data_IF_186530323988
#
_entry.id   IF_186530323988
#
_cell.length_a   1.000
_cell.length_b   1.000
_cell.length_c   1.000
_cell.angle_alpha   90.00
_cell.angle_beta   90.00
_cell.angle_gamma   90.00
#
_symmetry.space_group_name_H-M   'P 1'
#
loop_
_entity.id
_entity.type
_entity.pdbx_description
1 polymer ?
#
# COMPACT_ATOMS: atom_id res chain seq x y z
N UNK A 1 2.56 3.96 4.37
CA UNK A 1 3.22 4.32 3.42
C UNK A 1 3.08 5.25 2.24
N UNK A 2 3.50 6.59 1.80
CA UNK A 2 2.83 7.67 0.94
C UNK A 2 3.41 7.40 0.12
N UNK A 3 3.16 7.83 -1.22
CA UNK A 3 3.67 7.69 -2.71
C UNK A 3 3.02 8.28 -3.94
N UNK A 4 3.70 8.97 -4.63
CA UNK A 4 3.25 8.73 -5.89
C UNK A 4 2.97 7.92 -7.13
N UNK A 5 1.81 7.71 -7.85
CA UNK A 5 1.94 6.37 -9.09
C UNK A 5 2.32 7.66 -10.18
N UNK A 6 3.89 7.37 -10.88
CA UNK A 6 4.60 8.05 -11.82
C UNK A 6 4.44 6.61 -12.79
N UNK A 7 4.27 7.41 -14.24
CA UNK A 7 4.49 6.55 -15.66
C UNK A 7 4.95 5.13 -15.42
N UNK A 8 6.29 5.19 -14.48
CA UNK A 8 7.17 4.25 -14.45
C UNK A 8 6.21 2.99 -13.10
N UNK A 9 5.96 3.58 -12.32
CA UNK A 9 4.81 3.01 -11.41
C UNK A 9 3.84 1.81 -12.10
N UNK A 10 3.61 2.90 -12.97
CA UNK A 10 2.14 2.61 -14.09
C UNK A 10 2.27 1.53 -15.32
N UNK A 11 3.67 1.51 -15.94
CA UNK A 11 4.07 0.12 -16.38
C UNK A 11 4.44 -1.30 -15.73
N UNK A 12 4.21 -1.18 -14.84
CA UNK A 12 4.22 -2.78 -13.63
C UNK A 12 2.90 -3.67 -14.29
N UNK A 13 2.11 -3.48 -15.55
CA UNK A 13 0.92 -4.19 -15.98
C UNK A 13 1.33 -4.44 -17.70
N UNK A 14 2.39 -4.06 -18.02
CA UNK A 14 2.81 -4.79 -19.59
C UNK A 14 3.93 -5.29 -19.30
N UNK A 15 4.62 -6.03 -18.15
CA UNK A 15 5.64 -6.74 -18.57
C UNK A 15 4.93 -8.40 -18.46
N UNK A 16 5.52 -9.50 -19.45
CA UNK A 16 5.19 -10.71 -19.43
C UNK A 16 5.41 -11.27 -18.06
N UNK A 17 4.66 -12.32 -17.64
CA UNK A 17 5.32 -13.05 -16.62
C UNK A 17 5.65 -14.28 -17.40
N UNK A 18 6.81 -14.56 -17.23
CA UNK A 18 7.78 -15.86 -18.17
C UNK A 18 6.90 -17.08 -17.30
N UNK A 19 6.14 -17.92 -18.18
CA UNK A 19 6.22 -19.26 -17.34
C UNK A 19 6.95 -20.28 -17.96
N UNK A 20 7.86 -20.60 -17.14
CA UNK A 20 8.89 -21.34 -17.41
C UNK A 20 8.50 -22.84 -17.22
N UNK A 21 7.80 -23.17 -18.59
CA UNK A 21 7.73 -24.81 -18.81
C UNK A 21 6.31 -25.61 -18.05
N UNK A 22 5.61 -25.44 -18.76
CA UNK A 22 5.20 -27.32 -19.08
C UNK A 22 3.59 -27.00 -20.45
N UNK A 23 3.88 -27.66 -21.48
CA UNK A 23 2.82 -28.12 -22.14
C UNK A 23 1.47 -28.18 -21.71
N UNK A 24 0.46 -27.99 -22.24
CA UNK A 24 -0.35 -27.77 -23.76
C UNK A 24 -1.92 -26.96 -23.27
N UNK A 25 -2.70 -26.65 -24.72
CA UNK A 25 -3.55 -25.93 -24.43
C UNK A 25 -4.96 -25.66 -24.26
N UNK A 26 -5.86 -24.40 -23.69
CA UNK A 26 -7.16 -23.98 -24.17
C UNK A 26 -7.53 -23.07 -22.81
N UNK A 27 -7.93 -22.16 -23.67
CA UNK A 27 -8.59 -20.93 -22.65
C UNK A 27 -7.72 -19.91 -21.90
N UNK A 28 -6.49 -19.49 -22.49
CA UNK A 28 -6.14 -18.16 -22.12
C UNK A 28 -6.56 -17.02 -22.18
N UNK A 29 -7.63 -17.14 -20.78
CA UNK A 29 -7.82 -15.37 -20.16
C UNK A 29 -6.54 -14.96 -20.03
N UNK A 30 -6.25 -13.34 -20.53
CA UNK A 30 -4.78 -12.97 -20.67
C UNK A 30 -4.27 -13.12 -19.04
N UNK A 31 -3.16 -13.50 -18.58
CA UNK A 31 -2.92 -13.12 -17.33
C UNK A 31 -3.17 -11.66 -16.35
N UNK A 32 -3.44 -10.72 -17.18
CA UNK A 32 -3.79 -9.84 -16.19
C UNK A 32 -5.88 -9.75 -16.11
N UNK A 33 -6.06 -10.44 -17.40
CA UNK A 33 -7.81 -11.03 -16.92
C UNK A 33 -7.85 -11.93 -15.67
N UNK A 34 -6.93 -12.81 -15.83
CA UNK A 34 -7.09 -13.90 -14.70
C UNK A 34 -6.59 -13.30 -13.01
N UNK A 35 -5.66 -11.81 -13.05
CA UNK A 35 -5.34 -11.34 -12.12
C UNK A 35 -5.85 -10.56 -11.35
N UNK A 36 -7.13 -9.93 -12.64
CA UNK A 36 -8.42 -9.65 -12.10
C UNK A 36 -9.66 -10.16 -11.74
N UNK A 37 -9.71 -11.23 -12.12
CA UNK A 37 -10.83 -12.19 -12.01
C UNK A 37 -10.43 -12.73 -10.52
N UNK A 38 -9.48 -12.75 -9.66
CA UNK A 38 -9.70 -12.66 -8.35
C UNK A 38 -9.86 -11.67 -7.41
N UNK A 39 -10.32 -10.42 -8.39
CA UNK A 39 -10.69 -9.21 -7.20
C UNK A 39 -12.13 -9.19 -7.31
N UNK A 40 -12.69 -9.36 -6.49
CA UNK A 40 -14.64 -9.60 -6.70
C UNK A 40 -14.41 -7.54 -6.52
N UNK A 41 -15.25 -6.91 -7.40
CA UNK A 41 -15.82 -5.77 -6.90
C UNK A 41 -16.96 -6.06 -6.04
N UNK A 42 -17.03 -5.12 -4.72
CA UNK A 42 -18.18 -5.32 -4.03
C UNK A 42 -19.19 -3.83 -3.90
N UNK A 43 -18.47 -2.57 -4.01
CA UNK A 43 -18.68 -1.72 -4.17
C UNK A 43 -17.36 -0.39 -4.78
N UNK A 44 -18.46 -0.03 -6.28
CA UNK A 44 -17.17 0.78 -6.90
C UNK A 44 -17.82 2.38 -6.46
N UNK A 45 -17.34 3.06 -5.78
CA UNK A 45 -17.48 4.70 -6.00
C UNK A 45 -16.21 5.10 -6.96
N UNK A 46 -17.08 6.24 -7.56
CA UNK A 46 -17.02 7.26 -8.54
C UNK A 46 -15.63 8.52 -7.50
N UNK A 47 -14.47 8.69 -7.76
CA UNK A 47 -13.35 9.41 -7.24
C UNK A 47 -14.36 10.82 -7.64
N UNK A 48 -14.21 12.03 -6.71
CA UNK A 48 -15.15 13.56 -6.90
C UNK A 48 -13.84 13.83 -7.56
N UNK A 49 -13.54 14.83 -8.80
CA UNK A 49 -12.30 15.49 -9.18
C UNK A 49 -12.93 16.87 -9.48
N UNK A 50 -12.03 17.60 -8.74
CA UNK A 50 -12.53 19.31 -8.54
C UNK A 50 -11.60 19.82 -9.21
N UNK A 51 -11.75 20.47 -10.35
CA UNK A 51 -11.38 21.60 -11.31
C UNK A 51 -10.07 20.44 -11.96
N UNK A 52 -10.60 19.08 -12.55
CA UNK A 52 -9.89 17.99 -13.34
C UNK A 52 -8.76 17.52 -12.34
N UNK A 53 -8.27 17.30 -10.91
CA UNK A 53 -7.29 17.55 -10.22
C UNK A 53 -8.59 15.89 -9.07
N UNK A 54 -7.84 15.15 -9.41
CA UNK A 54 -8.23 13.43 -8.67
C UNK A 54 -8.17 14.10 -6.84
N UNK A 55 -8.88 13.36 -6.58
CA UNK A 55 -8.46 12.70 -4.65
C UNK A 55 -7.54 12.63 -4.39
N UNK A 56 -6.80 12.41 -3.23
CA UNK A 56 -5.64 11.81 -2.54
C UNK A 56 -6.13 9.76 -2.63
N UNK A 57 -5.44 9.00 -3.41
CA UNK A 57 -5.72 7.45 -2.83
C UNK A 57 -5.70 7.17 -1.95
N UNK A 58 -6.34 6.62 -1.24
CA UNK A 58 -6.17 5.81 0.30
C UNK A 58 -6.27 3.91 -0.29
N UNK A 59 -5.29 3.63 -0.23
CA UNK A 59 -5.56 1.99 -0.27
C UNK A 59 -5.11 1.36 1.18
N UNK A 60 -6.20 1.02 1.60
CA UNK A 60 -6.35 0.08 2.87
C UNK A 60 -6.43 -1.50 2.64
N UNK A 61 -5.77 -2.73 2.83
CA UNK A 61 -6.03 -3.54 3.15
C UNK A 61 -6.48 -4.20 4.73
N UNK A 62 -8.34 -4.52 4.32
CA UNK A 62 -8.74 -4.63 5.64
C UNK A 62 -8.94 -5.51 6.06
N UNK A 63 -7.38 -6.35 6.37
CA UNK A 63 -7.60 -8.33 7.09
C UNK A 63 -8.36 -8.33 8.45
N UNK A 64 -8.15 -6.62 9.55
CA UNK A 64 -8.55 -6.80 10.85
C UNK A 64 -9.45 -5.87 10.78
N UNK A 65 -10.66 -6.06 10.89
CA UNK A 65 -11.94 -4.80 10.33
C UNK A 65 -12.08 -3.71 11.90
N UNK A 66 -11.97 -4.12 12.78
CA UNK A 66 -11.41 -3.77 14.72
C UNK A 66 -10.24 -2.30 14.09
N UNK A 67 -8.93 -2.82 13.80
CA UNK A 67 -7.99 -1.99 13.27
C UNK A 67 -8.49 -1.07 12.18
N UNK A 68 -9.86 -1.17 10.98
CA UNK A 68 -9.82 0.11 9.63
C UNK A 68 -10.67 0.81 10.63
N UNK A 69 -11.65 0.84 11.77
CA UNK A 69 -12.04 1.86 12.43
C UNK A 69 -11.23 2.66 12.94
N UNK A 70 -10.09 2.48 13.84
CA UNK A 70 -9.34 3.55 14.04
C UNK A 70 -8.57 4.59 12.55
N UNK A 71 -7.84 3.33 11.75
CA UNK A 71 -7.69 4.64 10.45
C UNK A 71 -9.06 5.85 10.16
N UNK A 72 -10.61 4.95 9.82
CA UNK A 72 -11.54 5.91 9.55
C UNK A 72 -11.41 6.85 10.13
N UNK A 73 -11.69 6.79 11.33
CA UNK A 73 -11.46 7.75 12.75
C UNK A 73 -10.60 9.01 12.80
N UNK A 74 -9.15 8.44 12.16
CA UNK A 74 -7.85 9.80 11.34
C UNK A 74 -8.15 10.10 9.93
N UNK A 75 -8.55 9.68 9.07
CA UNK A 75 -9.23 10.04 7.50
C UNK A 75 -9.80 10.47 8.04
N UNK A 76 -10.84 10.45 8.91
CA UNK A 76 -12.29 12.02 8.27
C UNK A 76 -11.77 13.13 8.73
N UNK A 77 -10.01 13.85 9.84
CA UNK A 77 -9.91 14.48 10.06
C UNK A 77 -9.15 15.21 9.10
N UNK A 78 -8.82 14.30 8.04
CA UNK A 78 -7.61 14.91 7.07
C UNK A 78 -8.70 16.43 6.05
N UNK A 79 -7.99 17.30 6.00
CA UNK A 79 -8.72 18.55 4.97
C UNK A 79 -8.57 18.22 3.67
N UNK A 80 -7.85 17.01 2.90
CA UNK A 80 -7.72 16.56 1.69
C UNK A 80 -8.91 16.00 1.45
N UNK A 81 -9.12 15.89 0.04
CA UNK A 81 -10.24 15.10 -0.34
C UNK A 81 -9.50 13.68 -0.66
N UNK A 82 -10.26 12.64 -0.10
CA UNK A 82 -9.75 11.19 -0.16
C UNK A 82 -10.81 10.38 -0.98
N UNK A 83 -10.53 9.17 -1.80
CA UNK A 83 -11.32 8.04 -2.05
C UNK A 83 -10.38 7.00 -2.02
N UNK A 84 -11.52 6.00 -0.86
CA UNK A 84 -10.44 4.41 -0.45
C UNK A 84 -10.83 3.90 -1.26
N UNK A 85 -9.79 2.93 -1.29
CA UNK A 85 -9.95 1.66 -2.36
C UNK A 85 -9.35 0.51 -1.41
N UNK A 86 -10.37 0.04 -0.64
CA UNK A 86 -10.17 -0.67 0.22
C UNK A 86 -10.42 -2.28 -0.22
N UNK A 87 -9.58 -3.58 0.27
CA UNK A 87 -9.86 -4.84 -0.13
C UNK A 87 -10.07 -5.43 1.57
N UNK A 88 -10.79 -6.53 1.14
CA UNK A 88 -10.90 -7.65 2.51
C UNK A 88 -10.90 -8.81 1.85
N UNK A 89 -10.81 -9.39 3.09
CA UNK A 89 -11.27 -10.97 2.51
C UNK A 89 -12.62 -11.70 2.98
N UNK A 90 -12.99 -12.63 2.49
CA UNK A 90 -14.58 -13.41 2.55
C UNK A 90 -14.56 -13.30 4.14
N UNK A 91 -15.72 -13.12 4.49
CA UNK A 91 -16.38 -12.97 6.37
C UNK A 91 -15.91 -12.05 6.55
N UNK A 92 -15.57 -11.10 5.84
CA UNK A 92 -15.05 -9.29 7.25
C UNK A 92 -15.68 -8.48 5.79
N UNK A 93 -16.24 -8.92 4.72
CA UNK A 93 -16.97 -7.76 3.61
C UNK A 93 -17.99 -6.67 4.41
N UNK A 94 -19.15 -7.84 5.11
CA UNK A 94 -19.97 -6.70 5.71
C UNK A 94 -19.74 -6.00 6.63
N UNK A 95 -19.15 -6.36 7.44
CA UNK A 95 -18.25 -5.56 8.40
C UNK A 95 -17.40 -4.27 8.27
N UNK A 96 -16.59 -4.85 7.24
CA UNK A 96 -16.05 -3.56 6.34
C UNK A 96 -16.92 -2.44 5.51
N UNK A 97 -17.33 -3.20 4.94
CA UNK A 97 -18.30 -2.12 3.98
C UNK A 97 -19.69 -1.09 5.04
N UNK A 98 -19.93 -1.86 6.28
CA UNK A 98 -20.79 -1.06 7.31
C UNK A 98 -19.87 0.02 7.65
N UNK A 99 -18.91 -0.26 8.38
CA UNK A 99 -17.48 0.48 8.74
C UNK A 99 -17.25 1.98 7.88
N UNK A 100 -17.41 1.42 6.41
CA UNK A 100 -17.09 2.53 5.31
C UNK A 100 -17.90 3.42 4.72
N UNK A 101 -19.43 2.63 5.16
CA UNK A 101 -20.41 3.61 4.69
C UNK A 101 -20.62 4.51 5.76
N UNK A 102 -20.70 4.63 7.40
CA UNK A 102 -20.47 4.74 8.42
C UNK A 102 -19.32 6.49 8.56
N UNK A 103 -18.40 5.96 7.88
CA UNK A 103 -17.60 7.21 7.90
C UNK A 103 -17.34 8.55 6.89
N UNK A 104 -18.03 8.13 6.03
CA UNK A 104 -19.39 9.41 5.25
C UNK A 104 -17.95 9.69 4.18
N UNK A 105 -17.25 8.94 4.07
CA UNK A 105 -15.82 8.89 2.79
C UNK A 105 -16.37 8.34 1.55
N UNK A 106 -15.78 8.82 0.64
CA UNK A 106 -15.88 8.30 -0.68
C UNK A 106 -14.95 6.90 -0.91
N UNK A 107 -15.68 5.60 -1.12
CA UNK A 107 -14.66 4.58 -0.98
C UNK A 107 -15.30 3.30 -2.55
N UNK A 108 -14.29 3.01 -2.97
CA UNK A 108 -14.30 1.43 -3.52
C UNK A 108 -13.85 0.15 -2.68
N UNK A 109 -14.85 -0.60 -2.49
CA UNK A 109 -14.91 -1.57 -2.02
C UNK A 109 -14.28 -3.24 -2.74
N UNK A 110 -13.30 -3.97 -2.50
CA UNK A 110 -13.06 -5.30 -2.91
C UNK A 110 -12.92 -6.44 -2.47
N UNK A 111 -13.19 -7.74 -2.88
CA UNK A 111 -12.81 -8.97 -1.99
C UNK A 111 -12.06 -9.46 -2.72
N UNK A 112 -11.02 -10.26 -1.99
CA UNK A 112 -9.64 -10.67 -2.67
C UNK A 112 -9.26 -11.96 -1.56
N UNK A 113 -8.85 -13.21 -2.11
CA UNK A 113 -8.25 -14.08 -1.52
C UNK A 113 -7.13 -13.77 -0.59
N UNK A 114 -7.36 -14.50 0.66
CA UNK A 114 -6.53 -14.46 1.44
C UNK A 114 -4.66 -14.50 1.79
N UNK A 115 -4.40 -14.24 -0.02
CA UNK A 115 -2.61 -14.13 -0.52
C UNK A 115 -1.86 -13.34 -0.91
N UNK A 116 -0.65 -13.09 -0.47
CA UNK A 116 0.06 -12.15 -0.65
C UNK A 116 0.15 -11.06 0.36
N UNK A 117 -0.53 -11.28 1.13
CA UNK A 117 -0.64 -10.50 2.67
C UNK A 117 -1.41 -9.09 1.97
N UNK A 118 -0.51 -8.17 2.41
CA UNK A 118 -0.35 -6.59 1.95
C UNK A 118 0.02 -6.27 0.74
N UNK A 119 0.31 -7.09 0.16
CA UNK A 119 0.68 -6.42 -1.42
C UNK A 119 0.52 -6.78 -2.09
N UNK A 120 0.00 -8.54 -2.74
CA UNK A 120 -0.99 -8.57 -3.63
C UNK A 120 -2.20 -7.75 -3.77
N UNK A 121 -2.80 -7.93 -2.43
CA UNK A 121 -4.22 -7.07 -2.71
C UNK A 121 -4.03 -5.42 -3.33
N UNK A 122 -2.99 -4.98 -2.73
CA UNK A 122 -2.85 -3.74 -2.97
C UNK A 122 -2.22 -4.15 -5.01
N UNK A 123 -1.59 -4.07 -5.03
CA UNK A 123 -0.97 -4.19 -6.38
C UNK A 123 -2.90 -4.88 -7.23
N UNK A 124 -3.56 -5.70 -6.75
CA UNK A 124 -4.67 -5.53 -7.27
C UNK A 124 -5.66 -4.23 -7.45
N UNK A 125 -5.64 -3.73 -6.77
CA UNK A 125 -6.18 -2.45 -6.55
C UNK A 125 -5.70 -1.45 -7.83
N UNK A 126 -4.51 -1.23 -8.18
CA UNK A 126 -3.56 -0.39 -9.42
C UNK A 126 -4.19 -0.03 -10.23
N UNK A 127 -5.04 -1.10 -11.15
CA UNK A 127 -5.57 -0.84 -12.40
C UNK A 127 -6.80 0.24 -12.24
N UNK A 128 -7.30 -0.34 -11.26
CA UNK A 128 -8.62 0.89 -10.73
C UNK A 128 -8.14 2.13 -10.44
N UNK A 129 -7.39 2.93 -9.17
CA UNK A 129 -6.16 3.87 -9.44
C UNK A 129 -5.82 4.69 -10.46
N UNK A 130 -5.69 3.67 -12.05
CA UNK A 130 -5.66 4.30 -12.84
C UNK A 130 -6.17 4.63 -14.02
N UNK A 131 -7.71 3.95 -13.60
CA UNK A 131 -8.44 4.47 -14.55
C UNK A 131 -9.11 5.43 -13.90
N UNK A 132 -9.05 5.64 -12.39
CA UNK A 132 -10.06 6.97 -11.85
C UNK A 132 -8.64 7.97 -11.33
N UNK A 133 -7.40 7.83 -12.59
CA UNK A 133 -6.22 9.11 -12.92
C UNK A 133 -5.88 9.47 -11.47
N UNK A 134 -5.79 8.42 -10.40
CA UNK A 134 -5.30 8.58 -8.91
C UNK A 134 -3.47 9.08 -9.46
N UNK A 135 -3.08 10.30 -8.88
CA UNK A 135 -1.68 10.41 -8.80
C UNK A 135 -0.87 10.41 -7.51
N UNK A 136 -1.38 10.66 -6.16
CA UNK A 136 -1.01 10.30 -5.20
C UNK A 136 -1.61 9.51 -4.06
N UNK A 137 -1.34 8.90 -3.25
CA UNK A 137 -2.08 7.96 -2.55
C UNK A 137 -1.07 7.35 -1.32
N UNK A 138 -1.52 7.11 -0.43
CA UNK A 138 -0.91 6.59 0.84
C UNK A 138 -1.50 4.80 1.20
N UNK A 139 -0.71 4.35 1.74
CA UNK A 139 -1.07 2.79 1.55
C UNK A 139 -1.30 2.45 2.74
N UNK A 140 -2.14 1.86 3.44
CA UNK A 140 -2.17 1.37 4.62
C UNK A 140 -2.68 -0.25 4.91
N UNK A 141 -2.59 -0.64 5.59
CA UNK A 141 -3.56 -2.33 6.00
C UNK A 141 -3.27 -2.48 7.75
N UNK A 142 -4.26 -3.62 7.69
CA UNK A 142 -4.50 -3.82 9.60
C UNK A 142 -4.11 -4.97 9.59
N UNK A 143 -2.61 -4.56 10.68
CA UNK A 143 -2.04 -5.62 11.13
C UNK A 143 -2.13 -5.74 12.27
N UNK A 144 -2.98 -6.75 12.61
CA UNK A 144 -2.44 -7.50 14.55
C UNK A 144 -0.97 -7.60 14.82
N UNK A 145 -0.38 -7.44 15.68
CA UNK A 145 0.89 -7.81 16.55
C UNK A 145 0.56 -8.98 18.06
N UNK A 146 0.67 -9.94 17.19
CA UNK A 146 -0.06 -10.56 18.35
C UNK A 146 0.88 -10.82 19.53
N UNK A 147 2.07 -10.16 19.43
CA UNK A 147 3.78 -10.55 20.76
C UNK A 147 3.71 -9.68 21.41
N UNK A 148 3.29 -8.28 21.23
CA UNK A 148 3.27 -7.26 22.31
C UNK A 148 1.86 -7.08 23.74
N UNK A 149 2.84 -7.77 24.76
CA UNK A 149 2.05 -7.53 25.60
C UNK A 149 2.21 -6.09 26.03
N UNK A 150 1.24 -5.14 26.59
CA UNK A 150 1.46 -3.89 26.78
C UNK A 150 1.34 -3.03 25.54
N UNK A 151 0.26 -2.72 25.06
CA UNK A 151 -0.43 -1.83 24.50
C UNK A 151 -0.08 -1.48 23.18
N UNK A 152 -1.29 -1.17 22.09
CA UNK A 152 -0.84 -1.36 20.79
C UNK A 152 -0.43 0.24 20.17
N UNK A 153 0.38 0.67 21.25
CA UNK A 153 0.72 2.26 21.14
C UNK A 153 1.47 2.27 19.64
N UNK A 154 2.49 1.41 19.79
CA UNK A 154 3.41 1.69 18.13
C UNK A 154 2.62 1.68 17.02
N UNK A 155 1.30 0.94 16.70
CA UNK A 155 0.84 0.79 15.61
C UNK A 155 0.10 2.32 15.56
N UNK A 156 -0.62 2.71 16.45
CA UNK A 156 -0.99 4.08 16.47
C UNK A 156 -0.02 5.50 16.29
N UNK A 157 1.08 5.48 16.93
CA UNK A 157 1.89 6.03 16.52
C UNK A 157 2.21 6.37 15.43
N UNK A 158 2.41 5.11 15.02
CA UNK A 158 2.84 4.83 13.38
C UNK A 158 1.74 5.61 12.21
N UNK A 159 0.62 5.37 13.00
CA UNK A 159 -0.70 5.80 12.12
C UNK A 159 -1.14 7.29 12.27
N UNK A 160 -0.83 7.95 13.68
CA UNK A 160 -0.43 9.25 14.27
C UNK A 160 0.67 10.22 13.42
N UNK A 161 1.62 9.44 13.05
CA UNK A 161 2.98 10.06 12.48
C UNK A 161 2.19 10.33 10.83
N UNK A 162 1.66 8.92 10.02
CA UNK A 162 1.34 9.22 8.84
C UNK A 162 -0.28 10.16 8.65
N UNK A 163 -0.78 10.05 9.34
CA UNK A 163 -2.35 10.66 9.26
C UNK A 163 -2.60 11.93 10.05
N UNK A 164 -1.69 12.21 10.59
CA UNK A 164 -1.95 13.79 11.06
C UNK A 164 -1.89 14.77 10.31
N UNK A 165 -2.87 15.32 10.19
CA UNK A 165 -3.66 16.50 9.25
C UNK A 165 -2.06 17.41 8.99
N UNK A 166 -0.90 18.37 9.73
CA UNK A 166 -0.60 19.06 8.91
C UNK A 166 0.81 17.98 8.56
N UNK A 167 0.98 16.74 8.52
CA UNK A 167 2.04 16.27 8.28
C UNK A 167 1.66 15.58 6.75
N UNK A 168 0.22 14.55 7.03
CA UNK A 168 -0.46 14.05 5.69
C UNK A 168 -0.51 15.59 4.54
N UNK A 169 -0.81 16.54 5.10
CA UNK A 169 -0.67 17.44 3.94
C UNK A 169 0.52 18.18 3.54
N UNK A 170 1.32 18.15 4.60
CA UNK A 170 2.96 18.26 4.13
C UNK A 170 3.74 16.98 3.12
N UNK A 171 3.30 15.81 3.38
CA UNK A 171 3.58 14.64 2.92
C UNK A 171 3.23 14.45 1.07
N UNK A 172 1.74 15.27 1.04
CA UNK A 172 1.06 15.20 -0.03
C UNK A 172 2.06 16.50 -0.98
N UNK A 173 1.90 17.42 -0.56
CA UNK A 173 2.71 18.92 -1.04
C UNK A 173 3.89 18.59 -1.39
N UNK A 174 4.74 17.82 -0.75
CA UNK A 174 6.17 17.36 -1.24
C UNK A 174 6.42 16.36 -2.51
N UNK A 175 5.43 15.63 -1.92
CA UNK A 175 5.42 14.57 -3.20
C UNK A 175 4.85 14.94 -4.85
N UNK A 176 4.39 16.29 -5.03
CA UNK A 176 3.43 16.66 -5.79
C UNK A 176 4.57 17.44 -6.58
N UNK A 177 5.60 17.34 -5.72
CA UNK A 177 7.61 17.95 -6.77
C UNK A 177 7.78 16.72 -7.10
N UNK A 178 7.68 16.73 -8.69
CA UNK A 178 8.16 15.74 -9.47
C UNK A 178 9.93 15.08 -9.33
N UNK A 179 10.48 16.02 -8.52
CA UNK A 179 12.42 15.98 -8.69
C UNK A 179 12.13 15.23 -7.00
N UNK A 180 10.70 15.02 -6.66
CA UNK A 180 11.14 14.57 -4.78
C UNK A 180 11.28 13.17 -5.20
N UNK A 181 11.74 12.14 -4.37
CA UNK A 181 11.27 10.99 -4.24
C UNK A 181 9.92 10.23 -4.32
N UNK A 182 9.69 9.54 -5.20
CA UNK A 182 7.84 8.75 -4.97
C UNK A 182 7.50 8.25 -3.95
N UNK A 183 8.06 8.04 -2.70
CA UNK A 183 8.15 7.64 -1.87
C UNK A 183 8.39 7.94 -0.84
N UNK A 184 7.32 7.84 0.47
CA UNK A 184 7.45 8.71 1.53
C UNK A 184 6.79 7.61 2.79
N UNK A 185 7.98 7.55 3.97
CA UNK A 185 7.18 7.03 5.37
C UNK A 185 8.20 7.54 6.65
N UNK A 186 7.94 6.79 7.31
CA UNK A 186 8.94 7.57 8.66
C UNK A 186 9.79 7.08 9.20
N UNK A 187 11.16 8.08 9.03
CA UNK A 187 12.63 7.66 8.97
C UNK A 187 13.01 6.66 9.88
N UNK A 188 12.25 6.63 11.24
CA UNK A 188 12.56 5.62 11.99
C UNK A 188 12.30 4.00 12.07
N UNK A 189 11.40 3.98 10.55
CA UNK A 189 11.19 2.70 10.36
C UNK A 189 12.23 2.19 9.01
N UNK A 190 13.12 3.38 8.69
CA UNK A 190 13.47 2.92 7.32
C UNK A 190 15.07 1.98 7.73
N UNK A 191 14.85 0.35 7.10
CA UNK A 191 15.63 -0.49 6.68
C UNK A 191 16.14 -0.80 5.87
N UNK A 192 17.55 -1.03 6.22
CA UNK A 192 18.38 -1.23 4.87
C UNK A 192 18.15 -2.74 4.50
N UNK A 193 17.49 -3.16 3.18
CA UNK A 193 17.30 -4.13 1.96
C UNK A 193 18.22 -5.48 2.69
N UNK A 194 19.42 -4.56 1.97
CA UNK A 194 21.18 -5.69 2.38
C UNK A 194 20.98 -7.06 3.85
N UNK A 195 20.40 -5.80 4.86
CA UNK A 195 20.72 -6.69 6.20
C UNK A 195 19.28 -7.46 6.55
N UNK A 196 18.00 -7.69 5.44
CA UNK A 196 16.76 -8.21 6.05
C UNK A 196 16.32 -8.70 4.41
N UNK A 197 17.06 -8.83 3.71
CA UNK A 197 16.72 -9.72 2.60
C UNK A 197 17.50 -10.69 2.24
N UNK A 198 16.83 -11.96 3.08
CA UNK A 198 17.74 -13.51 2.51
C UNK A 198 17.03 -14.27 1.97
N UNK A 199 17.96 -15.67 1.10
CA UNK A 199 16.74 -16.48 0.19
C UNK A 199 16.72 -16.50 -0.79
N UNK A 200 15.50 -17.21 -0.89
CA UNK A 200 14.72 -16.75 -2.38
C UNK A 200 14.42 -15.60 -2.62
N UNK A 201 14.30 -13.95 -1.48
CA UNK A 201 13.31 -13.55 -1.31
C UNK A 201 14.02 -12.51 -2.34
N UNK A 202 15.67 -12.73 -2.05
CA UNK A 202 17.10 -11.90 -3.22
C UNK A 202 16.68 -12.24 -4.48
N UNK A 203 16.67 -13.60 -4.83
CA UNK A 203 16.81 -14.08 -6.45
C UNK A 203 15.51 -13.10 -6.78
N UNK A 204 14.13 -13.54 -6.08
CA UNK A 204 12.53 -12.76 -6.61
C UNK A 204 13.10 -11.21 -6.73
N UNK A 205 13.49 -10.45 -6.34
CA UNK A 205 14.01 -9.07 -5.92
C UNK A 205 14.93 -8.92 -7.08
N UNK A 206 16.30 -9.32 -7.47
CA UNK A 206 16.80 -9.53 -8.41
C UNK A 206 16.59 -9.90 -9.52
N UNK A 207 15.56 -10.41 -9.88
CA UNK A 207 14.54 -10.71 -11.06
C UNK A 207 13.61 -9.65 -11.13
N UNK A 208 12.99 -8.82 -10.32
CA UNK A 208 12.28 -7.93 -10.60
C UNK A 208 12.62 -6.43 -10.87
N UNK A 209 13.91 -6.22 -10.17
CA UNK A 209 14.64 -5.59 -10.35
C UNK A 209 15.54 -5.21 -12.49
N UNK A 210 15.95 -6.23 -12.32
CA UNK A 210 16.51 -6.18 -14.05
C UNK A 210 15.63 -6.06 -14.82
N UNK A 211 14.13 -6.71 -14.62
CA UNK A 211 12.90 -6.49 -15.30
C UNK A 211 12.20 -5.02 -15.28
N UNK A 212 12.75 -4.34 -14.27
CA UNK A 212 12.57 -2.64 -13.86
C UNK A 212 13.71 -1.50 -14.74
N UNK A 213 14.58 -2.31 -15.46
CA UNK A 213 15.83 -2.00 -15.97
C UNK A 213 16.57 -1.38 -14.96
N UNK A 214 16.83 -1.65 -13.84
CA UNK A 214 17.37 -1.14 -12.87
C UNK A 214 18.78 -2.02 -12.19
N UNK A 215 19.86 -1.33 -12.24
CA UNK A 215 20.68 -2.23 -12.07
C UNK A 215 20.91 -2.67 -10.21
N UNK A 216 20.72 -4.17 -10.67
CA UNK A 216 21.20 -5.07 -9.28
C UNK A 216 21.79 -4.36 -8.23
N UNK A 217 22.88 -3.63 -8.33
CA UNK A 217 23.90 -3.48 -7.23
C UNK A 217 23.06 -2.49 -6.25
N UNK A 218 22.33 -1.26 -6.64
CA UNK A 218 21.12 -0.45 -5.66
C UNK A 218 20.54 -1.56 -4.94
N UNK A 219 20.08 -2.70 -4.97
CA UNK A 219 19.57 -3.12 -4.01
C UNK A 219 20.70 -3.33 -2.48
N UNK A 220 21.80 -3.61 -2.60
CA UNK A 220 22.71 -3.66 -1.60
C UNK A 220 22.61 -2.05 -0.58
N UNK A 221 22.30 -0.55 -1.55
CA UNK A 221 21.98 0.45 -0.97
C UNK A 221 21.06 0.90 -0.38
N UNK A 222 19.73 0.21 -1.15
CA UNK A 222 18.16 -0.21 -1.29
C UNK A 222 17.60 -0.38 0.29
N UNK A 223 17.16 0.79 0.75
CA UNK A 223 16.26 0.90 1.59
C UNK A 223 14.34 0.30 1.80
N UNK A 224 13.71 -0.10 2.98
CA UNK A 224 12.55 -0.57 2.49
C UNK A 224 11.66 -0.47 4.00
N UNK A 225 10.33 0.16 4.39
CA UNK A 225 9.53 0.44 4.82
C UNK A 225 9.27 -0.86 5.52
N UNK A 226 9.26 -2.03 6.44
CA UNK A 226 8.70 -3.06 7.02
C UNK A 226 6.95 -2.28 7.21
N UNK A 227 6.33 -3.42 7.32
CA UNK A 227 4.55 -3.14 8.19
C UNK A 227 5.16 -3.78 9.25
N UNK A 228 4.33 -3.07 10.87
CA UNK A 228 4.71 -3.19 11.89
C UNK A 228 4.86 -4.74 12.15
N UNK A 229 6.44 -5.06 12.66
CA UNK A 229 6.32 -6.33 13.35
C UNK A 229 7.55 -6.39 14.48
N UNK A 230 7.30 -7.59 15.21
CA UNK A 230 7.89 -7.42 16.49
C UNK A 230 9.53 -8.11 15.90
N UNK A 231 9.74 -8.84 15.34
CA UNK A 231 11.20 -8.53 14.45
C UNK A 231 11.67 -7.28 14.39
N UNK A 232 10.70 -6.25 13.77
CA UNK A 232 11.30 -4.87 13.24
C UNK A 232 11.33 -3.73 13.97
N UNK A 233 11.21 -4.18 15.53
CA UNK A 233 11.04 -3.11 16.78
C UNK A 233 12.40 -3.06 17.10
N UNK A 234 13.43 -1.60 17.11
CA UNK A 234 14.23 -1.15 17.54
C UNK A 234 14.55 -1.86 18.84
N UNK A 235 15.47 -2.61 19.13
CA UNK A 235 16.30 -3.37 20.55
C UNK A 235 16.76 -2.34 21.87
N UNK A 236 17.13 -1.12 21.03
CA UNK A 236 17.22 0.25 21.89
C UNK A 236 17.64 1.45 21.62
N UNK A 237 16.85 2.03 21.51
CA UNK A 237 16.96 3.62 21.12
C UNK A 237 18.22 4.72 21.82
N UNK A 238 18.75 5.27 21.38
CA UNK A 238 20.00 6.69 21.05
C UNK A 238 18.78 7.84 20.88
N UNK A 239 18.80 8.71 21.87
CA UNK A 239 18.22 9.91 22.03
C UNK A 239 17.67 10.99 20.60
N UNK A 240 17.04 11.45 20.27
CA UNK A 240 16.60 12.40 19.36
C UNK A 240 17.49 13.25 18.52
N UNK A 241 18.17 13.47 17.93
CA UNK A 241 18.71 14.82 17.38
C UNK A 241 17.83 14.93 15.46
N UNK A 242 17.25 15.94 15.59
CA UNK A 242 16.57 15.88 14.16
C UNK A 242 17.46 16.50 13.13
N UNK A 243 16.68 15.75 11.91
CA UNK A 243 16.83 16.27 10.39
C UNK A 243 18.17 16.09 9.95
N UNK A 244 18.44 15.42 8.76
CA UNK A 244 18.42 15.56 7.42
C UNK A 244 17.88 14.43 6.22
#
# INVERSE_FOLDING_TARGET
>A
MTFTLNDRLLALDQFPLDPASDTQPANALSSADAFAEECKVLVMGQPALEDGAPPVGVVIHAYHPDILQDILRRLIHLPERLHLYVTCVANRDDAVRDQLAASGLSYSLFRVPNHGRDVLPFLRVLPFLRADNIHTLVKLHTKRSAHLGVANSWAQDLFDDLLSPARFRHSVKHLDDPAHHPLLGPERYRLPVSRNLGGSNRTHLVALVERAGIDPRHIDEAFFLPAPCSSCAPKHWPPWNGCT
#
